data_IF_761760351822
#
_entry.id   IF_761760351822
#
_cell.length_a   1.000
_cell.length_b   1.000
_cell.length_c   1.000
_cell.angle_alpha   90.00
_cell.angle_beta   90.00
_cell.angle_gamma   90.00
#
_symmetry.space_group_name_H-M   'P 1'
#
loop_
_entity.id
_entity.type
_entity.pdbx_description
1 polymer ?
#
# COMPACT_ATOMS: atom_id res chain seq x y z
N UNK A 1 23.15 -18.27 -15.32
CA UNK A 1 23.33 -17.77 -14.14
C UNK A 1 22.93 -16.72 -13.95
N UNK A 2 21.25 -16.40 -13.43
CA UNK A 2 20.47 -15.26 -13.10
C UNK A 2 21.12 -14.48 -11.47
N UNK A 3 22.06 -14.81 -10.98
CA UNK A 3 21.81 -15.05 -9.26
C UNK A 3 22.92 -13.86 -8.94
N UNK A 4 23.03 -12.62 -9.68
CA UNK A 4 23.68 -11.58 -9.39
C UNK A 4 22.83 -9.90 -10.00
N UNK A 5 21.46 -9.82 -9.53
CA UNK A 5 21.21 -8.93 -9.35
C UNK A 5 21.47 -7.95 -8.27
N UNK A 6 22.30 -7.29 -7.79
CA UNK A 6 23.07 -6.81 -6.78
C UNK A 6 21.48 -5.43 -6.46
N UNK A 7 20.93 -5.78 -5.35
CA UNK A 7 20.24 -4.58 -4.91
C UNK A 7 18.45 -5.55 -4.26
N UNK A 8 18.50 -6.89 -5.01
CA UNK A 8 17.53 -7.89 -4.09
C UNK A 8 17.96 -9.15 -3.67
N UNK A 9 18.86 -9.53 -3.41
CA UNK A 9 19.61 -10.39 -3.01
C UNK A 9 19.46 -11.35 -1.95
N UNK A 10 17.54 -11.89 -1.64
CA UNK A 10 17.14 -12.83 -1.63
C UNK A 10 16.50 -13.72 -3.06
N UNK A 11 16.73 -14.82 -2.95
CA UNK A 11 16.12 -15.63 -3.80
C UNK A 11 14.38 -15.66 -3.86
N UNK A 12 14.09 -14.33 -4.23
CA UNK A 12 12.61 -13.74 -4.42
C UNK A 12 11.61 -15.19 -4.84
N UNK A 13 10.96 -15.75 -3.92
CA UNK A 13 9.86 -16.51 -4.21
C UNK A 13 8.70 -15.34 -4.20
N UNK A 14 8.18 -15.46 -5.81
CA UNK A 14 6.82 -15.02 -5.48
C UNK A 14 5.67 -15.65 -4.87
N UNK A 15 5.02 -14.11 -4.65
CA UNK A 15 3.90 -14.73 -3.59
C UNK A 15 2.92 -15.38 -4.31
N UNK A 16 2.18 -16.82 -4.47
CA UNK A 16 1.07 -17.02 -4.76
C UNK A 16 -0.30 -15.76 -4.96
N UNK A 17 -1.40 -15.62 -5.58
CA UNK A 17 -2.79 -14.51 -5.18
C UNK A 17 -3.40 -15.28 -4.44
N UNK A 18 -3.77 -16.67 -4.31
CA UNK A 18 -4.14 -16.95 -3.16
C UNK A 18 -3.82 -16.62 -1.20
N UNK A 19 -2.83 -16.59 -1.51
CA UNK A 19 -2.05 -16.45 -0.44
C UNK A 19 -1.54 -14.39 -0.03
N UNK A 20 -1.85 -13.98 -0.44
CA UNK A 20 -1.65 -12.53 -0.80
C UNK A 20 -2.55 -12.16 0.41
N UNK A 21 -2.02 -11.25 1.08
CA UNK A 21 -3.24 -10.26 2.01
C UNK A 21 -4.10 -9.23 0.88
N UNK A 22 -5.21 -9.02 1.64
CA UNK A 22 -6.42 -8.71 0.32
C UNK A 22 -5.92 -7.16 -0.41
N UNK A 23 -4.95 -6.43 0.47
CA UNK A 23 -4.20 -5.11 0.05
C UNK A 23 -3.40 -5.35 -1.51
N UNK A 24 -2.85 -6.48 -1.32
CA UNK A 24 -2.28 -6.96 -2.56
C UNK A 24 -2.92 -7.49 -3.70
N UNK A 25 -3.94 -8.43 -3.62
CA UNK A 25 -4.96 -8.77 -4.20
C UNK A 25 -5.41 -7.64 -4.89
N UNK A 26 -5.99 -6.27 -4.22
CA UNK A 26 -6.98 -5.43 -4.59
C UNK A 26 -6.16 -4.78 -5.21
N UNK A 27 -4.19 -4.19 -5.32
CA UNK A 27 -3.99 -3.99 -6.32
C UNK A 27 -3.63 -4.54 -8.14
N UNK A 28 -3.82 -5.94 -7.79
CA UNK A 28 -3.99 -6.81 -8.90
C UNK A 28 -5.17 -6.81 -9.56
N UNK A 29 -6.49 -6.48 -8.70
CA UNK A 29 -7.65 -6.40 -9.00
C UNK A 29 -7.36 -5.00 -10.19
N UNK A 30 -7.15 -4.26 -9.28
CA UNK A 30 -6.83 -2.32 -10.38
C UNK A 30 -6.22 -2.26 -11.36
N UNK A 31 -5.34 -3.68 -11.63
CA UNK A 31 -4.23 -3.44 -12.77
C UNK A 31 -4.78 -4.92 -13.71
N UNK A 32 -5.94 -5.33 -13.15
CA UNK A 32 -6.82 -6.17 -14.23
C UNK A 32 -8.02 -5.48 -14.91
N UNK A 33 -8.34 -4.32 -14.33
CA UNK A 33 -9.53 -3.22 -14.66
C UNK A 33 -9.21 -2.63 -15.93
N UNK A 34 -8.07 -1.90 -15.21
CA UNK A 34 -7.24 -1.23 -15.82
C UNK A 34 -6.43 -1.51 -17.82
N UNK A 35 -6.08 -3.10 -17.22
CA UNK A 35 -5.74 -3.43 -18.46
C UNK A 35 -6.66 -3.75 -19.97
N UNK A 36 -7.93 -4.24 -19.16
CA UNK A 36 -8.97 -4.21 -20.26
C UNK A 36 -9.47 -2.72 -20.66
N UNK A 37 -9.44 -1.68 -20.26
CA UNK A 37 -9.23 -0.07 -20.78
C UNK A 37 -7.97 0.41 -21.42
N UNK A 38 -6.93 -0.32 -21.25
CA UNK A 38 -5.87 0.23 -22.02
C UNK A 38 -5.71 -0.16 -23.03
N UNK A 39 -5.62 -1.57 -23.45
CA UNK A 39 -6.24 -2.18 -24.60
C UNK A 39 -6.81 -1.76 -25.14
N UNK A 40 -8.34 -1.56 -25.02
CA UNK A 40 -9.31 -0.62 -26.21
C UNK A 40 -8.94 0.29 -26.67
N UNK A 41 -8.50 1.77 -25.56
CA UNK A 41 -7.71 2.49 -25.90
C UNK A 41 -6.54 2.33 -26.72
N UNK A 42 -5.74 1.90 -26.34
CA UNK A 42 -4.51 1.45 -27.66
C UNK A 42 -4.82 1.35 -28.78
N UNK A 43 -5.84 0.18 -29.11
CA UNK A 43 -6.77 -0.04 -30.75
C UNK A 43 -7.04 1.24 -31.17
N UNK A 44 -8.29 1.58 -30.00
CA UNK A 44 -8.59 3.61 -30.76
C UNK A 44 -7.44 4.56 -30.79
N UNK A 45 -6.26 4.30 -30.25
CA UNK A 45 -5.27 5.64 -30.46
C UNK A 45 -5.65 6.48 -29.58
N UNK A 46 -6.27 6.25 -28.53
CA UNK A 46 -6.93 7.13 -27.53
C UNK A 46 -5.25 7.69 -26.37
N UNK A 47 -4.24 7.88 -26.75
CA UNK A 47 -3.32 8.56 -25.75
C UNK A 47 -3.71 9.24 -24.62
N UNK A 48 -4.49 9.96 -24.78
CA UNK A 48 -5.25 11.02 -23.73
C UNK A 48 -5.58 9.85 -22.53
N UNK A 49 -6.82 9.23 -22.82
CA UNK A 49 -7.66 8.22 -22.09
C UNK A 49 -6.02 7.53 -21.26
N UNK A 50 -5.27 7.18 -22.13
CA UNK A 50 -4.15 6.08 -21.43
C UNK A 50 -3.69 7.03 -20.41
N UNK A 51 -3.13 7.90 -20.88
CA UNK A 51 -2.42 9.18 -20.26
C UNK A 51 -3.27 9.00 -18.41
N UNK A 52 -4.44 9.69 -18.61
CA UNK A 52 -5.06 10.08 -17.22
C UNK A 52 -5.22 8.87 -16.72
N UNK A 53 -5.79 7.60 -16.78
CA UNK A 53 -5.84 6.11 -16.74
C UNK A 53 -4.36 5.51 -15.31
N UNK A 54 -3.18 5.95 -16.19
CA UNK A 54 -1.99 5.52 -15.46
C UNK A 54 -1.93 6.53 -14.61
N UNK A 55 -1.86 7.91 -15.33
CA UNK A 55 -1.66 9.37 -13.49
C UNK A 55 -2.77 8.64 -12.37
N UNK A 56 -3.21 8.45 -12.66
CA UNK A 56 -4.63 8.02 -11.84
C UNK A 56 -4.25 6.59 -10.84
N UNK A 57 -3.63 5.97 -11.41
CA UNK A 57 -3.03 4.71 -11.12
C UNK A 57 -1.68 5.01 -10.58
N UNK A 58 -1.04 5.50 -10.77
CA UNK A 58 0.31 6.20 -10.28
C UNK A 58 0.56 7.08 -9.07
N UNK A 59 -0.64 8.35 -9.25
CA UNK A 59 -1.00 9.10 -8.38
C UNK A 59 -1.44 8.37 -7.14
N UNK A 60 -2.87 8.33 -7.16
CA UNK A 60 -3.77 7.36 -6.30
C UNK A 60 -3.72 6.53 -5.64
N UNK A 61 -3.76 5.31 -6.63
CA UNK A 61 -3.77 4.31 -5.93
C UNK A 61 -2.37 3.33 -5.40
N UNK A 62 -1.24 3.95 -6.14
CA UNK A 62 -0.07 3.34 -5.67
C UNK A 62 0.45 4.03 -4.95
N UNK A 63 1.19 5.65 -5.04
CA UNK A 63 1.73 6.09 -4.30
C UNK A 63 1.07 7.06 -3.15
N UNK A 64 -0.01 7.56 -3.16
CA UNK A 64 -0.76 8.06 -1.87
C UNK A 64 -1.02 6.70 -0.92
N UNK A 65 -1.44 5.87 -1.64
CA UNK A 65 -2.31 4.76 -1.02
C UNK A 65 -1.58 3.49 -0.80
N UNK A 66 -1.02 3.29 -1.78
CA UNK A 66 -0.39 1.73 -1.52
C UNK A 66 1.05 1.16 -1.03
N UNK A 67 2.03 2.48 -1.97
CA UNK A 67 3.26 2.50 -1.24
C UNK A 67 3.44 2.77 0.25
N UNK A 68 2.39 3.95 0.39
CA UNK A 68 2.45 5.01 1.81
C UNK A 68 2.12 3.54 2.94
N UNK A 69 0.96 3.02 2.50
CA UNK A 69 1.13 2.06 4.02
C UNK A 69 1.96 0.95 3.75
N UNK A 70 2.62 0.16 3.00
CA UNK A 70 3.30 -1.05 2.89
C UNK A 70 4.80 -0.26 2.96
N UNK A 71 5.25 1.10 3.20
CA UNK A 71 6.37 1.02 3.22
C UNK A 71 7.08 0.94 4.67
N UNK A 72 6.44 0.82 5.92
CA UNK A 72 6.70 -0.29 7.01
C UNK A 72 6.81 -1.54 6.66
N UNK A 73 6.24 -2.25 5.93
CA UNK A 73 6.01 -3.85 6.10
C UNK A 73 7.11 -4.06 5.04
N UNK A 74 7.65 -2.99 4.45
CA UNK A 74 8.89 -3.18 3.28
C UNK A 74 9.84 -2.89 4.28
N UNK A 75 9.95 -1.88 4.39
CA UNK A 75 11.58 -1.42 5.38
C UNK A 75 11.44 -2.62 7.07
N UNK A 76 10.32 -2.77 7.42
CA UNK A 76 10.25 -2.86 8.51
C UNK A 76 10.31 -4.66 8.91
N UNK A 77 9.92 -5.31 8.14
CA UNK A 77 9.25 -6.69 8.02
C UNK A 77 10.39 -7.55 7.62
N UNK A 78 10.34 -8.77 8.34
CA UNK A 78 11.48 -9.67 7.95
C UNK A 78 11.39 -10.34 6.76
N UNK A 79 12.60 -10.48 5.90
CA UNK A 79 12.56 -10.85 5.10
C UNK A 79 11.67 -12.07 4.13
N UNK A 80 11.20 -12.78 4.93
CA UNK A 80 10.44 -13.87 4.47
C UNK A 80 9.06 -13.84 5.04
N UNK A 81 8.83 -12.75 5.69
CA UNK A 81 7.60 -12.27 5.84
C UNK A 81 6.30 -12.54 4.61
N UNK A 82 4.88 -12.63 4.90
CA UNK A 82 4.38 -13.26 3.63
C UNK A 82 4.28 -11.23 2.97
N UNK A 83 3.64 -10.49 3.79
CA UNK A 83 3.25 -9.00 3.62
C UNK A 83 4.53 -8.46 3.04
N UNK A 84 5.62 -8.29 3.16
CA UNK A 84 6.83 -8.11 2.69
C UNK A 84 6.99 -8.65 1.12
N UNK A 85 7.29 -10.43 1.00
CA UNK A 85 6.93 -11.01 0.07
C UNK A 85 6.15 -10.73 -0.98
N UNK A 86 4.51 -10.54 -0.82
CA UNK A 86 3.83 -10.22 -1.30
C UNK A 86 3.69 -8.64 -1.54
N UNK A 87 4.07 -7.78 -1.41
CA UNK A 87 4.38 -6.50 -1.43
C UNK A 87 5.06 -6.38 -2.64
N UNK A 88 6.90 -6.94 -2.66
CA UNK A 88 7.55 -7.00 -3.31
C UNK A 88 7.02 -7.44 -5.09
N UNK A 89 6.12 -8.83 -4.74
CA UNK A 89 5.21 -9.60 -6.29
C UNK A 89 4.37 -8.40 -6.76
N UNK A 90 3.42 -7.88 -6.04
CA UNK A 90 2.87 -6.38 -6.52
C UNK A 90 3.71 -6.00 -7.29
N UNK A 91 4.68 -4.97 -6.75
CA UNK A 91 5.63 -3.95 -7.17
C UNK A 91 6.34 -4.40 -8.39
N UNK A 92 6.49 -5.79 -8.40
CA UNK A 92 6.88 -6.49 -9.97
C UNK A 92 6.39 -6.70 -10.97
N UNK A 93 4.63 -7.02 -10.66
CA UNK A 93 3.64 -7.33 -11.81
C UNK A 93 3.55 -5.40 -12.02
N UNK A 94 3.37 -4.77 -10.89
CA UNK A 94 3.21 -3.33 -11.51
C UNK A 94 4.60 -2.66 -12.72
N UNK A 95 5.77 -2.77 -11.69
CA UNK A 95 6.83 -2.35 -13.00
C UNK A 95 6.47 -3.24 -14.48
N UNK A 96 6.44 -4.58 -14.61
CA UNK A 96 6.03 -5.15 -15.82
C UNK A 96 5.37 -4.41 -16.53
N UNK A 97 3.91 -4.27 -15.83
CA UNK A 97 2.71 -3.69 -16.99
C UNK A 97 3.03 -2.15 -17.36
N UNK A 98 3.76 -1.58 -16.11
CA UNK A 98 3.27 -0.04 -16.42
C UNK A 98 4.54 0.48 -17.60
N UNK A 99 5.66 -0.44 -17.21
CA UNK A 99 6.83 -0.12 -18.57
C UNK A 99 5.98 -1.02 -19.83
N UNK A 100 5.49 -1.63 -20.06
CA UNK A 100 4.92 -1.85 -21.01
C UNK A 100 3.94 -1.45 -21.47
N UNK A 101 2.79 -0.69 -20.80
CA UNK A 101 1.80 0.56 -21.23
C UNK A 101 2.43 1.52 -21.16
N UNK A 102 3.34 2.08 -21.00
CA UNK A 102 4.36 3.57 -20.97
C UNK A 102 4.80 3.37 -22.29
N UNK A 103 5.36 2.33 -22.56
CA UNK A 103 6.30 2.33 -24.06
C UNK A 103 6.31 3.11 -25.30
N UNK A 104 4.76 2.73 -25.65
CA UNK A 104 4.19 3.57 -26.91
C UNK A 104 4.51 5.44 -26.58
N UNK A 105 3.92 5.75 -25.43
CA UNK A 105 4.39 7.29 -25.09
C UNK A 105 5.17 7.83 -24.41
N UNK A 106 6.05 7.02 -23.85
CA UNK A 106 7.45 7.32 -23.07
C UNK A 106 8.43 6.40 -23.54
N UNK A 107 8.75 6.49 -24.74
CA UNK A 107 9.32 5.36 -25.39
C UNK A 107 10.80 5.25 -24.93
N UNK A 108 11.44 6.42 -24.27
CA UNK A 108 13.01 6.22 -23.91
C UNK A 108 12.74 6.00 -22.45
N UNK A 109 12.18 6.77 -21.59
CA UNK A 109 12.08 6.04 -20.30
C UNK A 109 11.54 4.95 -19.57
N UNK A 110 10.43 4.60 -21.06
CA UNK A 110 10.31 3.07 -20.15
C UNK A 110 11.50 2.46 -20.72
N UNK A 111 11.77 2.40 -21.90
CA UNK A 111 13.43 1.63 -21.85
C UNK A 111 14.20 1.78 -20.85
N UNK A 112 14.71 3.05 -20.63
CA UNK A 112 15.53 2.93 -19.27
C UNK A 112 15.44 2.00 -18.35
N UNK A 113 14.15 2.37 -17.90
CA UNK A 113 13.40 2.15 -16.06
C UNK A 113 13.53 0.07 -17.26
N UNK A 114 13.17 -0.23 -17.88
CA UNK A 114 13.43 -1.54 -18.52
C UNK A 114 14.79 -2.35 -18.19
N UNK A 115 15.67 -1.53 -19.01
CA UNK A 115 17.22 -2.22 -18.96
C UNK A 115 17.65 -1.66 -17.69
N UNK A 116 17.31 -1.30 -16.96
CA UNK A 116 17.62 -0.73 -15.37
C UNK A 116 17.56 -2.07 -14.35
N UNK A 117 17.06 -3.06 -14.80
CA UNK A 117 16.42 -4.44 -14.38
C UNK A 117 16.71 -5.58 -15.50
N UNK A 118 16.73 -5.50 -16.50
CA UNK A 118 16.77 -6.62 -17.24
C UNK A 118 18.16 -6.48 -18.05
N UNK A 119 18.79 -5.50 -18.18
CA UNK A 119 20.25 -5.40 -18.51
C UNK A 119 20.66 -6.13 -19.51
N UNK A 120 20.06 -6.05 -20.46
CA UNK A 120 19.98 -6.84 -21.96
C UNK A 120 19.45 -5.84 -23.27
N UNK A 121 19.73 -5.43 -24.02
CA UNK A 121 19.72 -4.89 -25.03
C UNK A 121 18.99 -5.51 -26.20
N UNK A 122 19.10 -6.41 -26.26
CA UNK A 122 18.30 -7.34 -26.65
C UNK A 122 17.16 -7.73 -26.67
N UNK A 123 17.02 -7.54 -25.33
CA UNK A 123 15.62 -8.06 -24.61
C UNK A 123 14.70 -6.30 -24.51
N UNK A 124 14.67 -5.51 -25.61
CA UNK A 124 14.04 -4.22 -25.35
C UNK A 124 12.34 -4.27 -24.86
N UNK A 125 11.68 -2.93 -23.85
CA UNK A 125 10.53 -3.29 -24.09
C UNK A 125 9.85 -2.96 -25.21
N UNK A 126 10.49 -2.28 -25.77
CA UNK A 126 9.36 -1.92 -27.24
C UNK A 126 9.29 -3.28 -28.25
N UNK A 127 9.83 -4.81 -27.90
CA UNK A 127 9.75 -6.07 -28.64
C UNK A 127 8.63 -6.88 -27.60
N UNK A 128 8.36 -6.31 -26.56
CA UNK A 128 6.87 -6.42 -25.45
C UNK A 128 5.45 -6.73 -25.84
N UNK A 129 4.84 -7.67 -25.90
CA UNK A 129 3.51 -7.72 -25.35
C UNK A 129 2.64 -7.26 -24.16
N UNK A 130 1.51 -6.80 -24.39
CA UNK A 130 1.22 -6.65 -23.09
C UNK A 130 1.15 -7.78 -22.98
N UNK A 131 1.33 -8.08 -21.56
CA UNK A 131 1.20 -9.23 -20.88
C UNK A 131 -0.25 -9.73 -20.55
N UNK A 132 -0.71 -10.93 -20.76
CA UNK A 132 -2.19 -10.90 -19.87
C UNK A 132 -2.49 -11.06 -18.78
N UNK A 133 -3.48 -10.77 -18.29
CA UNK A 133 -4.30 -10.73 -17.23
C UNK A 133 -4.29 -12.24 -16.18
N UNK A 134 -3.79 -12.57 -15.56
CA UNK A 134 -4.01 -13.60 -14.84
C UNK A 134 -5.57 -14.15 -14.51
N UNK A 135 -6.46 -15.20 -14.46
CA UNK A 135 -7.33 -15.74 -13.67
C UNK A 135 -7.56 -15.29 -12.55
N UNK A 136 -8.36 -14.54 -11.99
CA UNK A 136 -8.81 -14.65 -10.45
C UNK A 136 -7.98 -13.08 -9.95
N UNK A 137 -7.82 -12.66 -10.93
CA UNK A 137 -7.33 -11.27 -9.99
C UNK A 137 -8.47 -9.84 -10.33
N UNK A 138 -9.66 -10.03 -11.35
CA UNK A 138 -10.47 -9.28 -11.32
C UNK A 138 -11.59 -10.15 -10.07
N UNK A 139 -11.21 -8.87 -9.14
CA UNK A 139 -12.52 -9.33 -8.28
C UNK A 139 -13.51 -7.81 -8.22
N UNK A 140 -14.47 -7.89 -8.54
CA UNK A 140 -15.29 -6.66 -8.07
C UNK A 140 -15.64 -6.80 -7.02
N UNK A 141 -15.95 -7.56 -5.97
CA UNK A 141 -16.47 -7.84 -4.78
C UNK A 141 -15.32 -6.55 -3.37
N UNK A 142 -14.23 -7.35 -3.98
CA UNK A 142 -12.74 -6.97 -3.21
C UNK A 142 -12.26 -5.26 -3.53
N UNK A 143 -13.07 -4.77 -4.90
CA UNK A 143 -12.73 -3.37 -5.40
C UNK A 143 -13.96 -2.90 -4.83
N UNK A 144 -15.19 -3.02 -4.60
CA UNK A 144 -15.94 -2.43 -3.84
C UNK A 144 -15.78 -2.51 -2.56
N UNK A 145 -15.00 -3.25 -1.93
CA UNK A 145 -15.01 -3.19 0.02
C UNK A 145 -13.84 -2.44 0.17
N UNK A 146 -12.55 -2.35 -0.70
CA UNK A 146 -11.71 -1.36 -0.82
C UNK A 146 -11.93 -0.02 -0.98
N UNK A 147 -13.29 0.41 -1.89
CA UNK A 147 -13.94 1.71 -1.73
C UNK A 147 -14.07 1.96 -0.79
N UNK A 148 -14.74 1.19 -0.11
CA UNK A 148 -15.61 1.35 1.72
C UNK A 148 -14.30 1.55 2.36
N UNK A 149 -13.36 1.18 2.19
CA UNK A 149 -12.09 1.07 3.18
C UNK A 149 -11.59 2.88 3.26
N UNK A 150 -11.44 2.74 1.67
CA UNK A 150 -10.99 4.17 1.37
C UNK A 150 -11.58 5.33 1.67
N UNK A 151 -12.94 5.77 1.57
CA UNK A 151 -13.75 6.30 2.38
C UNK A 151 -13.80 6.80 3.57
N UNK A 152 -13.74 5.38 4.30
CA UNK A 152 -13.56 5.31 6.04
C UNK A 152 -11.84 5.99 6.25
N UNK A 153 -11.00 6.02 5.37
CA UNK A 153 -10.00 6.32 5.52
C UNK A 153 -9.47 7.37 5.24
N UNK A 154 -10.44 8.26 4.13
CA UNK A 154 -10.41 9.55 4.12
C UNK A 154 -10.95 10.76 5.44
N UNK A 155 -12.01 9.98 5.99
CA UNK A 155 -12.53 11.01 7.15
C UNK A 155 -11.22 10.66 8.03
N UNK A 156 -10.50 9.50 8.36
CA UNK A 156 -9.20 9.30 9.14
C UNK A 156 -8.09 10.60 9.01
N UNK A 157 -7.81 10.31 8.11
CA UNK A 157 -6.52 10.90 7.36
C UNK A 157 -6.85 12.79 7.31
N UNK A 158 -8.32 13.45 7.19
CA UNK A 158 -8.54 14.26 7.15
C UNK A 158 -8.68 14.74 9.07
N UNK A 159 -8.80 13.97 9.79
CA UNK A 159 -9.27 13.89 10.93
C UNK A 159 -7.35 14.36 11.48
N UNK A 160 -6.46 13.54 11.06
CA UNK A 160 -5.08 13.69 11.85
C UNK A 160 -4.28 14.68 11.03
N UNK A 161 -5.12 15.44 9.87
CA UNK A 161 -4.43 16.65 9.53
C UNK A 161 -4.64 17.88 10.31
N UNK A 162 -6.14 17.62 10.65
CA UNK A 162 -6.70 18.70 11.07
C UNK A 162 -5.95 18.76 12.71
N UNK A 163 -6.01 17.16 13.46
CA UNK A 163 -5.11 17.21 14.59
C UNK A 163 -3.49 17.78 14.37
N UNK A 164 -2.81 17.56 13.09
CA UNK A 164 -1.28 18.42 12.80
C UNK A 164 -1.67 19.71 12.91
N UNK A 165 -2.40 20.53 12.08
CA UNK A 165 -2.80 21.51 12.13
C UNK A 165 -2.87 22.35 13.37
N UNK A 166 -3.62 21.73 14.22
CA UNK A 166 -3.55 22.26 15.90
C UNK A 166 -2.39 22.10 16.81
N UNK A 167 -1.56 21.31 16.05
CA UNK A 167 -0.31 21.24 17.04
C UNK A 167 -0.47 19.61 17.72
N UNK A 168 -1.53 19.70 17.71
CA UNK A 168 -1.23 18.53 18.67
C UNK A 168 -0.61 17.34 18.40
N UNK A 169 -0.30 16.49 17.16
CA UNK A 169 0.66 15.81 16.78
C UNK A 169 1.77 16.73 15.28
N UNK A 170 3.14 15.99 15.18
CA UNK A 170 3.79 16.38 14.74
C UNK A 170 3.75 15.09 13.39
N UNK A 171 3.30 13.91 13.55
CA UNK A 171 3.35 12.97 12.39
C UNK A 171 2.03 12.10 12.89
N UNK A 172 1.62 10.71 12.02
CA UNK A 172 0.24 10.49 11.72
C UNK A 172 0.92 9.22 12.50
N UNK A 173 1.95 8.61 12.92
CA UNK A 173 2.41 7.45 14.03
C UNK A 173 2.17 7.98 15.19
N UNK A 174 1.93 9.43 15.80
CA UNK A 174 1.73 9.83 16.85
C UNK A 174 0.41 9.56 17.35
N UNK A 175 -0.33 9.07 16.50
CA UNK A 175 -2.24 9.08 16.72
C UNK A 175 -2.53 7.30 17.21
N UNK A 176 -3.86 7.22 17.93
CA UNK A 176 -3.99 6.14 18.09
C UNK A 176 -5.38 6.68 17.98
N UNK A 177 -6.15 6.59 17.08
CA UNK A 177 -7.51 6.94 16.91
C UNK A 177 -8.86 5.93 16.92
N UNK A 178 -9.88 6.41 17.62
CA UNK A 178 -10.98 5.55 17.72
C UNK A 178 -11.98 5.82 16.64
N UNK A 179 -11.88 5.10 15.23
CA UNK A 179 -13.01 5.15 14.40
C UNK A 179 -14.60 4.79 14.53
N UNK A 180 -15.29 4.98 14.83
CA UNK A 180 -16.65 4.96 15.19
C UNK A 180 -17.32 4.89 13.52
N UNK A 181 -18.02 3.52 12.99
CA UNK A 181 -18.64 3.20 11.94
C UNK A 181 -19.72 2.42 12.19
N UNK A 182 -20.28 2.39 11.52
CA UNK A 182 -22.00 1.34 10.98
C UNK A 182 -21.46 -0.17 11.06
N UNK A 183 -22.33 -0.67 11.41
CA UNK A 183 -22.17 -2.87 11.58
C UNK A 183 -21.57 -2.61 10.01
N UNK A 184 -21.84 -1.96 8.53
CA UNK A 184 -21.09 -2.58 7.54
C UNK A 184 -20.04 -1.83 7.39
N UNK A 185 -19.91 -0.67 7.81
CA UNK A 185 -18.16 -0.08 8.01
C UNK A 185 -17.40 -0.95 9.03
N UNK A 186 -17.68 -1.90 10.00
CA UNK A 186 -16.85 -2.31 10.65
C UNK A 186 -16.66 -3.57 9.56
N UNK A 187 -17.67 -4.57 9.21
CA UNK A 187 -17.59 -5.36 8.64
C UNK A 187 -15.96 -5.25 7.38
N UNK A 188 -16.27 -4.50 6.20
CA UNK A 188 -15.39 -3.82 5.82
C UNK A 188 -13.54 -4.22 6.54
N UNK A 189 -13.55 -3.71 7.59
CA UNK A 189 -12.20 -4.28 8.03
C UNK A 189 -11.78 -5.36 8.87
N UNK A 190 -12.70 -5.99 8.66
CA UNK A 190 -12.65 -7.88 9.07
C UNK A 190 -11.10 -8.25 8.74
N UNK A 191 -10.66 -8.55 9.33
CA UNK A 191 -9.26 -9.22 9.36
C UNK A 191 -8.08 -8.11 8.61
N UNK A 192 -8.55 -7.04 8.75
CA UNK A 192 -7.13 -5.75 8.31
C UNK A 192 -7.02 -5.33 9.49
N UNK A 193 -5.60 -4.86 9.44
CA UNK A 193 -4.38 -4.02 10.11
C UNK A 193 -5.19 -2.84 10.03
N UNK A 194 -6.02 -1.70 10.80
CA UNK A 194 -6.34 -0.32 10.70
C UNK A 194 -5.29 0.36 11.36
N UNK A 195 -4.78 0.15 11.78
CA UNK A 195 -3.32 1.09 12.19
C UNK A 195 -2.60 1.07 11.26
N UNK A 196 -2.44 -0.04 10.34
CA UNK A 196 -1.07 0.07 9.33
C UNK A 196 -2.09 0.66 8.35
N UNK A 197 -3.21 0.49 7.88
CA UNK A 197 -3.95 1.41 6.74
C UNK A 197 -3.94 2.64 6.97
N UNK A 198 -3.93 2.97 8.41
CA UNK A 198 -4.38 4.68 8.83
C UNK A 198 -3.14 5.13 8.69
N UNK A 199 -1.90 4.45 8.67
CA UNK A 199 -0.51 4.39 8.96
C UNK A 199 -0.43 5.77 10.38
N UNK A 200 -0.89 4.94 11.50
CA UNK A 200 -1.04 5.30 12.76
C UNK A 200 -0.51 4.19 13.84
N UNK A 201 -0.25 4.62 15.30
CA UNK A 201 0.74 3.79 15.88
C UNK A 201 -0.33 2.51 16.19
N UNK A 202 -1.27 3.05 16.74
CA UNK A 202 -2.27 2.20 16.74
C UNK A 202 -3.74 2.40 16.24
N UNK A 203 -4.71 1.93 16.28
CA UNK A 203 -6.16 2.65 16.07
C UNK A 203 -7.55 1.30 16.05
N UNK A 204 -8.52 2.04 16.53
CA UNK A 204 -9.53 0.93 17.27
C UNK A 204 -10.96 1.19 15.73
N UNK A 205 -11.18 0.19 15.56
CA UNK A 205 -12.73 -0.29 14.93
C UNK A 205 -14.15 -0.12 15.89
N UNK A 206 -14.98 0.87 15.92
CA UNK A 206 -15.94 0.56 16.69
C UNK A 206 -17.66 0.79 16.11
N UNK A 207 -18.35 0.26 16.64
CA UNK A 207 -19.73 0.45 16.11
C UNK A 207 -20.59 1.16 17.12
N UNK A 208 -19.67 1.16 18.60
CA UNK A 208 -20.52 2.60 19.26
C UNK A 208 -20.91 4.10 19.20
N UNK A 209 -21.81 4.33 19.42
CA UNK A 209 -22.37 5.78 19.54
C UNK A 209 -20.69 6.56 18.97
N UNK A 210 -20.64 7.54 18.01
CA UNK A 210 -19.14 8.61 17.83
C UNK A 210 -19.94 9.51 18.91
N UNK A 211 -18.88 10.22 19.78
CA UNK A 211 -18.79 11.21 20.51
C UNK A 211 -19.49 12.61 19.65
N UNK A 212 -19.98 13.27 20.18
CA UNK A 212 -20.58 14.97 20.11
C UNK A 212 -19.44 15.32 18.97
N UNK A 213 -18.47 15.50 20.00
CA UNK A 213 -17.20 16.57 19.11
C UNK A 213 -16.24 15.56 18.39
N UNK A 214 -16.59 14.16 17.91
CA UNK A 214 -16.21 13.50 16.99
C UNK A 214 -15.86 13.93 15.15
N UNK A 215 -14.72 13.99 15.10
CA UNK A 215 -14.75 14.82 13.55
C UNK A 215 -15.27 13.66 12.40
N UNK A 216 -15.82 14.49 11.53
CA UNK A 216 -16.64 13.94 10.55
C UNK A 216 -16.37 14.29 8.95
N UNK A 217 -16.46 14.22 8.06
CA UNK A 217 -16.41 14.98 6.42
C UNK A 217 -17.89 14.94 6.17
N UNK A 218 -17.99 15.92 5.42
CA UNK A 218 -19.25 15.81 4.53
C UNK A 218 -19.62 15.48 3.85
N UNK A 219 -20.58 14.40 3.48
CA UNK A 219 -20.73 13.51 2.60
C UNK A 219 -20.18 11.90 2.53
N UNK A 220 -19.52 11.72 3.54
CA UNK A 220 -19.17 10.70 4.51
C UNK A 220 -19.92 10.20 5.72
N UNK A 221 -20.85 9.82 6.15
CA UNK A 221 -21.57 10.18 7.24
C UNK A 221 -22.00 8.91 7.68
N UNK A 222 -20.89 7.54 7.57
CA UNK A 222 -20.98 6.20 7.90
C UNK A 222 -20.04 6.20 8.43
N UNK A 223 -19.00 7.18 9.15
CA UNK A 223 -17.49 7.36 9.69
C UNK A 223 -17.40 8.40 10.70
N UNK A 224 -17.04 8.11 11.44
CA UNK A 224 -16.52 9.50 12.30
C UNK A 224 -15.38 9.18 13.37
N UNK A 225 -14.25 9.98 13.92
CA UNK A 225 -13.16 9.93 14.11
C UNK A 225 -13.60 10.26 15.78
N UNK A 226 -12.97 9.78 16.78
CA UNK A 226 -12.59 10.26 17.78
C UNK A 226 -10.75 9.99 18.01
N UNK A 227 -10.06 11.65 17.78
CA UNK A 227 -9.07 11.64 18.03
C UNK A 227 -8.32 10.84 19.35
N UNK A 228 -7.38 10.44 18.85
CA UNK A 228 -6.66 10.66 20.18
C UNK A 228 -4.77 10.01 19.85
N UNK A 229 -4.32 10.73 21.42
CA UNK A 229 -2.49 10.25 20.95
C UNK A 229 -2.13 8.80 21.29
N UNK A 230 -1.24 8.47 20.73
CA UNK A 230 -0.54 6.79 20.87
C UNK A 230 0.04 6.93 21.88
N UNK A 231 -0.15 5.93 23.06
CA UNK A 231 0.65 5.87 24.78
C UNK A 231 1.90 5.18 24.49
N UNK A 232 3.29 5.44 24.80
CA UNK A 232 4.55 5.09 24.90
C UNK A 232 5.56 6.20 24.59
N UNK A 233 6.60 5.26 24.00
CA UNK A 233 7.93 5.14 23.00
C UNK A 233 8.04 5.65 21.83
N UNK A 234 8.71 6.47 21.14
CA UNK A 234 8.61 6.32 19.81
C UNK A 234 10.12 5.06 19.59
N UNK A 235 9.48 3.91 18.79
CA UNK A 235 10.69 3.29 18.30
C UNK A 235 11.61 3.89 17.20
N UNK A 236 12.64 3.28 17.25
CA UNK A 236 13.86 4.30 16.69
C UNK A 236 13.94 3.42 15.21
N UNK A 237 12.98 2.38 15.12
CA UNK A 237 13.56 1.73 13.80
C UNK A 237 11.91 1.65 13.00
N UNK A 238 11.08 1.49 13.76
CA UNK A 238 9.95 1.47 13.02
C UNK A 238 8.62 2.99 12.90
N UNK A 239 9.70 3.92 13.65
CA UNK A 239 9.06 4.94 14.35
C UNK A 239 7.29 5.02 15.00
N UNK A 240 6.63 4.19 15.31
CA UNK A 240 5.53 4.13 15.57
C UNK A 240 5.83 4.22 17.14
N UNK A 241 4.79 4.79 18.26
CA UNK A 241 4.87 4.89 19.22
C UNK A 241 4.54 3.47 19.93
N UNK A 242 5.30 2.88 21.10
CA UNK A 242 4.29 1.59 21.42
C UNK A 242 4.79 1.79 23.06
N UNK A 243 3.86 1.51 23.78
CA UNK A 243 4.05 1.06 25.43
C UNK A 243 5.44 0.35 25.83
N UNK A 244 6.25 -0.44 25.00
CA UNK A 244 6.93 -1.13 25.55
C UNK A 244 8.50 -0.71 25.39
N UNK A 245 8.19 0.76 24.25
CA UNK A 245 9.74 1.38 24.31
C UNK A 245 9.74 2.29 25.66
N UNK A 246 10.54 2.13 26.06
CA UNK A 246 10.99 2.94 27.78
C UNK A 246 12.49 3.93 27.47
N UNK A 247 12.90 4.09 25.99
CA UNK A 247 13.77 4.12 25.97
C UNK A 247 14.30 5.44 24.51
N UNK A 248 14.73 6.27 24.57
CA UNK A 248 15.18 6.79 23.18
C UNK A 248 15.63 6.45 22.34
N UNK A 249 16.54 5.10 22.41
CA UNK A 249 17.00 4.46 21.45
C UNK A 249 16.18 3.01 21.60
N UNK A 250 15.17 2.98 22.02
CA UNK A 250 14.85 2.08 22.39
C UNK A 250 13.85 1.26 21.08
N UNK A 251 13.78 -0.10 20.67
CA UNK A 251 13.05 -0.34 19.34
C UNK A 251 11.48 -1.14 19.77
N UNK A 252 10.82 -1.49 19.42
CA UNK A 252 9.36 -2.48 19.65
C UNK A 252 9.74 -3.84 19.50
N UNK A 253 8.89 -4.68 20.28
CA UNK A 253 9.22 -6.22 20.35
C UNK A 253 9.34 -6.86 18.24
N UNK A 254 8.61 -6.20 18.01
CA UNK A 254 8.45 -6.13 16.51
C UNK A 254 9.58 -5.76 15.79
N UNK A 255 10.30 -5.27 16.13
CA UNK A 255 11.47 -4.94 15.44
C UNK A 255 12.61 -5.40 16.04
N UNK A 256 12.59 -5.58 17.44
CA UNK A 256 13.63 -6.23 17.96
C UNK A 256 13.47 -8.15 17.45
N UNK A 257 12.63 -8.43 17.35
CA UNK A 257 12.72 -10.15 17.00
C UNK A 257 13.14 -9.68 15.42
N UNK A 258 12.60 -8.85 14.07
CA UNK A 258 13.54 -8.76 12.73
C UNK A 258 14.91 -9.01 12.74
N UNK A 259 15.23 -8.00 14.07
CA UNK A 259 16.77 -7.83 14.39
C UNK A 259 17.43 -9.26 14.72
N UNK A 260 16.70 -9.87 15.86
CA UNK A 260 17.76 -10.55 16.40
C UNK A 260 17.98 -12.06 15.02
N UNK A 261 16.81 -11.96 14.29
CA UNK A 261 16.62 -13.24 13.20
C UNK A 261 17.45 -12.83 12.32
N UNK A 262 18.10 -11.67 12.03
CA UNK A 262 19.20 -11.07 10.72
C UNK A 262 20.37 -11.31 11.20
N UNK A 263 20.87 -11.27 12.82
CA UNK A 263 22.33 -11.49 13.56
C UNK A 263 22.26 -12.85 13.26
N UNK A 264 21.25 -14.01 13.11
CA UNK A 264 21.67 -15.43 13.16
C UNK A 264 22.00 -15.95 11.74
N UNK A 265 22.06 -15.32 11.08
CA UNK A 265 22.42 -15.46 9.65
C UNK A 265 23.95 -14.92 8.79
N UNK A 266 24.20 -14.20 9.94
CA UNK A 266 25.53 -13.65 9.86
C UNK A 266 27.09 -14.56 10.30
#
# INVERSE_FOLDING_TARGET
DASKSRGLGDVYKRQSHDQMPALERWVLHRLAEIDSRIREMTEGYDFHGIFTELHTLCNSDLSAFYFEIRKDRLYCDAADSIERRACRTVMNEVYERLTAWLAPILAFTAEEAWQARVQNIENSVHLRSYDPIPDGWLDPALGERWAGIRQVRQVVTTALEAARNDGAIGASLQAAPVVHVDAAGAELFAGEDAAALFITSDAQITTDAAPADAFRVEGIENAAVAFATADGGKCARCWKIMPEVTSEDGICNRCDDVVNLSLIHI
#
